data_IF_642919585785
#
_entry.id   IF_642919585785
#
_cell.length_a   1.000
_cell.length_b   1.000
_cell.length_c   1.000
_cell.angle_alpha   90.00
_cell.angle_beta   90.00
_cell.angle_gamma   90.00
#
_symmetry.space_group_name_H-M   'P 1'
#
loop_
_entity.id
_entity.type
_entity.pdbx_description
1 polymer ?
#
# COMPACT_ATOMS: atom_id res chain seq x y z
N UNK A 1 -27.31 32.59 -8.61
CA UNK A 1 -25.91 32.82 -9.22
C UNK A 1 -25.08 31.25 -8.13
N UNK A 2 -24.69 30.65 -8.46
CA UNK A 2 -23.78 29.86 -7.91
C UNK A 2 -22.28 29.67 -7.75
N UNK A 3 -21.67 29.59 -6.71
CA UNK A 3 -20.57 29.90 -6.32
C UNK A 3 -20.03 28.72 -6.66
N UNK A 4 -19.04 28.19 -7.39
CA UNK A 4 -17.76 26.77 -6.95
C UNK A 4 -17.39 26.99 -6.05
N UNK A 5 -17.82 26.16 -5.14
CA UNK A 5 -16.74 25.57 -4.51
C UNK A 5 -15.61 24.72 -4.96
N UNK A 6 -14.11 25.26 -4.84
CA UNK A 6 -13.43 24.03 -5.21
C UNK A 6 -13.25 22.80 -3.93
N UNK A 7 -14.08 21.51 -4.09
CA UNK A 7 -13.90 20.83 -3.55
C UNK A 7 -13.06 20.02 -3.12
N UNK A 8 -11.67 20.29 -3.27
CA UNK A 8 -11.05 18.99 -1.93
C UNK A 8 -11.05 17.40 -2.29
N UNK A 9 -10.51 16.93 -2.70
CA UNK A 9 -10.48 15.09 -3.19
C UNK A 9 -9.89 15.33 -1.23
N UNK A 10 -10.97 14.09 -0.58
CA UNK A 10 -10.35 13.94 0.66
C UNK A 10 -10.41 12.75 0.47
N UNK A 11 -9.24 12.72 1.16
CA UNK A 11 -7.94 10.97 1.50
C UNK A 11 -8.43 9.83 1.79
N UNK A 12 -10.12 9.49 1.61
CA UNK A 12 -10.52 8.42 1.97
C UNK A 12 -10.14 7.42 1.19
N UNK A 13 -9.86 6.58 2.49
CA UNK A 13 -8.61 5.33 2.49
C UNK A 13 -7.84 4.90 1.97
N UNK A 14 -6.61 5.88 1.38
CA UNK A 14 -5.14 5.76 1.24
C UNK A 14 -4.13 5.96 2.36
N UNK A 15 -4.53 6.46 3.82
CA UNK A 15 -3.81 6.99 4.47
C UNK A 15 -4.09 6.25 6.19
N UNK A 16 -4.43 4.84 5.98
CA UNK A 16 -4.53 3.87 6.69
C UNK A 16 -2.83 3.61 7.22
N UNK A 17 -2.14 2.85 6.14
CA UNK A 17 -0.60 2.15 6.16
C UNK A 17 -0.25 2.99 7.37
N UNK A 18 -0.43 4.00 7.80
CA UNK A 18 0.32 5.54 8.39
C UNK A 18 -0.08 4.88 9.62
N UNK A 19 -1.39 4.45 10.25
CA UNK A 19 -1.68 3.96 11.57
C UNK A 19 -1.43 2.23 11.56
N UNK A 20 -1.32 1.53 10.84
CA UNK A 20 -1.42 0.00 10.96
C UNK A 20 -0.56 -0.53 11.38
N UNK A 21 0.79 0.12 11.10
CA UNK A 21 2.39 -0.66 11.36
C UNK A 21 2.62 -1.54 10.46
N UNK A 22 1.59 -1.97 9.47
CA UNK A 22 1.67 -2.78 8.63
C UNK A 22 1.13 -2.31 6.94
N UNK A 23 2.00 -2.73 6.44
CA UNK A 23 1.90 -2.45 4.66
C UNK A 23 2.75 -0.96 4.73
N UNK A 24 3.84 -1.15 3.56
CA UNK A 24 4.63 -0.09 3.65
C UNK A 24 3.78 0.35 2.51
N UNK A 25 4.10 2.02 1.56
CA UNK A 25 3.28 3.13 0.93
C UNK A 25 3.09 2.26 -0.52
N UNK A 26 2.21 2.38 -1.40
CA UNK A 26 2.13 1.69 -3.04
C UNK A 26 3.19 2.05 -3.46
N UNK A 27 3.81 1.09 -3.50
CA UNK A 27 5.52 1.55 -4.52
C UNK A 27 4.95 1.76 -6.01
N UNK A 28 3.65 1.14 -6.74
CA UNK A 28 3.30 1.85 -8.16
C UNK A 28 1.68 1.72 -7.70
N UNK A 29 1.18 2.64 -9.09
CA UNK A 29 -0.06 2.85 -9.05
C UNK A 29 -0.49 2.51 -10.66
N UNK A 30 -1.57 1.75 -10.70
CA UNK A 30 -2.38 1.16 -11.80
C UNK A 30 -3.16 2.66 -12.55
N UNK A 31 -2.78 3.44 -13.37
CA UNK A 31 -3.53 4.34 -14.28
C UNK A 31 -4.13 3.59 -15.33
N UNK A 32 -4.93 4.34 -16.21
CA UNK A 32 -5.63 4.22 -16.94
C UNK A 32 -4.42 4.16 -18.43
N UNK A 33 -3.26 5.21 -18.45
CA UNK A 33 -2.07 4.98 -18.55
C UNK A 33 -1.52 4.19 -18.55
N UNK A 34 -0.92 3.42 -18.12
CA UNK A 34 -0.31 1.99 -17.45
C UNK A 34 0.34 1.90 -15.65
N UNK A 35 1.19 1.34 -15.30
CA UNK A 35 1.66 1.00 -14.23
C UNK A 35 2.89 2.03 -13.75
N UNK A 36 2.54 3.30 -13.16
CA UNK A 36 3.41 4.52 -12.93
C UNK A 36 4.23 4.23 -11.44
N UNK A 37 5.19 4.66 -11.39
CA UNK A 37 5.93 4.30 -10.06
C UNK A 37 5.23 5.71 -9.05
N UNK A 38 5.24 4.85 -7.72
CA UNK A 38 5.08 6.74 -6.68
C UNK A 38 6.31 7.43 -6.61
N UNK A 39 6.34 8.81 -7.02
CA UNK A 39 6.93 9.62 -6.44
C UNK A 39 7.46 9.45 -5.10
N UNK A 40 6.17 9.67 -4.29
CA UNK A 40 6.11 10.02 -3.06
C UNK A 40 6.89 8.73 -2.21
N UNK A 41 6.68 7.41 -2.85
CA UNK A 41 7.49 6.12 -1.82
C UNK A 41 8.18 6.79 -1.07
N UNK A 42 9.24 7.17 -1.37
CA UNK A 42 11.20 6.91 -0.85
C UNK A 42 10.66 7.80 0.26
N UNK A 43 10.11 9.13 0.15
CA UNK A 43 9.92 10.41 1.31
C UNK A 43 9.17 9.64 2.51
N UNK A 44 8.22 9.26 1.92
CA UNK A 44 6.54 8.31 2.77
C UNK A 44 7.30 7.22 3.76
N UNK A 45 8.35 6.67 3.53
CA UNK A 45 9.19 5.56 3.87
C UNK A 45 9.85 5.71 4.80
N UNK A 46 10.88 6.98 4.05
CA UNK A 46 11.89 7.53 4.89
C UNK A 46 11.44 8.52 6.04
N UNK A 47 10.03 8.92 6.07
CA UNK A 47 9.38 9.66 6.90
C UNK A 47 8.79 8.59 8.43
N UNK A 48 8.84 7.22 8.23
CA UNK A 48 8.21 6.68 8.93
C UNK A 48 9.00 5.62 9.44
N UNK A 49 9.92 5.63 8.66
CA UNK A 49 11.44 4.42 9.12
C UNK A 49 12.44 5.06 8.94
N UNK A 50 13.33 4.37 10.02
CA UNK A 50 15.06 5.09 10.06
C UNK A 50 16.14 3.88 8.87
N UNK A 51 17.03 4.31 8.60
CA UNK A 51 17.86 3.52 7.54
C UNK A 51 18.19 2.07 8.19
N UNK A 52 18.33 2.13 9.89
CA UNK A 52 18.46 0.94 9.90
C UNK A 52 17.47 0.12 10.65
N UNK A 53 16.19 0.33 10.48
CA UNK A 53 15.09 -0.28 10.87
C UNK A 53 15.45 -1.27 9.57
N UNK A 54 14.71 -2.93 10.37
CA UNK A 54 14.56 -4.18 9.50
C UNK A 54 13.05 -4.37 8.81
N UNK A 55 12.65 -3.94 7.68
CA UNK A 55 12.09 -3.57 6.64
C UNK A 55 11.84 -4.89 6.04
N UNK A 56 10.53 -5.37 5.53
CA UNK A 56 10.24 -6.71 5.06
C UNK A 56 9.11 -5.84 3.72
N UNK A 57 9.56 -5.95 2.84
CA UNK A 57 8.88 -5.35 1.62
C UNK A 57 7.94 -6.44 1.38
N UNK A 58 6.59 -6.60 0.34
CA UNK A 58 5.88 -7.71 -0.12
C UNK A 58 5.11 -6.91 -0.77
N UNK A 59 4.62 -7.71 -2.19
CA UNK A 59 3.25 -7.58 -3.00
C UNK A 59 2.97 -8.77 -3.47
N UNK A 60 1.97 -8.82 -4.21
CA UNK A 60 1.27 -9.95 -4.80
C UNK A 60 2.14 -10.61 -5.17
N UNK A 61 2.99 -10.66 -6.39
CA UNK A 61 3.53 -12.36 -6.38
C UNK A 61 5.33 -11.81 -6.23
N UNK A 62 5.99 -10.71 -5.07
CA UNK A 62 7.21 -10.55 -5.08
C UNK A 62 8.05 -9.44 -6.36
N UNK A 63 7.48 -9.76 -7.34
CA UNK A 63 8.27 -8.69 -8.40
C UNK A 63 8.11 -6.89 -8.17
N UNK A 64 7.39 -6.74 -7.81
CA UNK A 64 7.16 -5.20 -7.43
C UNK A 64 7.84 -4.77 -6.37
N UNK A 65 8.01 -5.60 -5.69
CA UNK A 65 8.23 -5.55 -3.91
C UNK A 65 10.10 -5.18 -4.08
N UNK A 66 10.88 -6.49 -4.69
CA UNK A 66 11.70 -6.29 -5.09
C UNK A 66 12.23 -4.86 -5.94
N UNK A 67 11.82 -4.40 -6.92
CA UNK A 67 12.33 -3.14 -7.65
C UNK A 67 12.31 -2.24 -5.73
N UNK A 68 10.96 -1.91 -4.87
CA UNK A 68 10.79 -1.17 -4.13
C UNK A 68 11.67 -1.45 -3.10
N UNK A 69 12.56 -2.19 -2.84
CA UNK A 69 13.57 -2.90 -1.60
C UNK A 69 14.89 -2.87 -2.79
N UNK A 70 15.12 -2.85 -3.78
CA UNK A 70 15.97 -2.09 -4.34
C UNK A 70 16.64 -0.71 -3.96
N UNK A 71 15.29 0.12 -4.63
CA UNK A 71 15.28 1.58 -4.38
C UNK A 71 15.68 1.98 -2.99
N UNK A 72 14.73 1.65 -1.82
CA UNK A 72 15.15 1.57 -0.59
C UNK A 72 16.65 1.23 0.07
N UNK A 73 17.04 0.34 -0.53
CA UNK A 73 18.62 0.10 -0.46
C UNK A 73 19.63 0.96 -0.74
N UNK A 74 19.50 1.27 -1.76
CA UNK A 74 19.81 2.94 -2.53
C UNK A 74 19.86 4.03 -1.77
N UNK A 75 18.99 4.07 -1.30
CA UNK A 75 18.76 5.40 -0.61
C UNK A 75 19.67 5.25 0.74
N UNK A 76 20.16 3.81 1.37
CA UNK A 76 20.86 3.94 2.59
C UNK A 76 19.72 3.30 3.39
N UNK A 77 18.99 2.55 3.16
CA UNK A 77 18.31 1.29 3.88
C UNK A 77 19.07 0.56 4.23
N UNK A 78 19.70 0.30 5.26
CA UNK A 78 20.43 -1.19 5.46
C UNK A 78 20.24 -2.89 6.08
N UNK A 79 18.53 -3.01 5.86
CA UNK A 79 18.16 -4.32 5.85
C UNK A 79 16.69 -4.12 5.39
N UNK A 80 16.84 -4.32 4.24
CA UNK A 80 15.51 -4.55 3.46
C UNK A 80 15.17 -5.76 2.71
N UNK A 81 14.29 -6.19 3.16
CA UNK A 81 13.99 -7.62 2.63
C UNK A 81 12.73 -7.77 1.77
N UNK A 82 13.36 -8.42 0.15
CA UNK A 82 11.43 -8.88 -0.49
C UNK A 82 10.76 -10.08 0.08
N UNK A 83 9.58 -9.98 0.63
CA UNK A 83 8.88 -10.93 -0.01
C UNK A 83 8.76 -11.98 -0.91
N UNK A 84 9.93 -12.80 -1.15
CA UNK A 84 9.69 -14.18 -2.25
C UNK A 84 8.69 -14.31 -2.99
N UNK A 85 8.15 -14.42 -3.84
CA UNK A 85 7.08 -15.16 -4.39
C UNK A 85 5.74 -14.35 -3.42
N UNK A 86 6.05 -12.99 -3.02
CA UNK A 86 4.82 -12.55 -2.83
C UNK A 86 3.90 -12.54 -1.57
N UNK A 87 2.91 -12.47 -1.43
CA UNK A 87 1.12 -12.90 -0.41
C UNK A 87 0.93 -14.64 -1.28
N UNK A 88 1.42 -14.44 -2.42
CA UNK A 88 0.99 -15.93 -3.33
C UNK A 88 1.57 -16.73 -2.54
N UNK A 89 3.45 -16.75 -2.43
CA UNK A 89 3.85 -17.49 -2.12
C UNK A 89 3.33 -18.07 -0.31
N UNK A 90 3.73 -17.15 0.49
CA UNK A 90 2.95 -16.66 1.36
C UNK A 90 1.54 -17.47 2.21
N UNK A 91 0.53 -17.24 0.77
CA UNK A 91 -0.56 -18.21 1.41
C UNK A 91 -0.63 -19.62 1.41
N UNK A 92 0.66 -19.75 -0.03
CA UNK A 92 0.85 -21.46 -0.63
C UNK A 92 1.61 -22.15 0.51
N UNK A 93 2.41 -21.54 1.09
CA UNK A 93 2.78 -22.24 2.41
C UNK A 93 2.23 -22.27 3.30
N UNK A 94 1.22 -21.84 3.71
CA UNK A 94 -0.13 -22.68 4.45
C UNK A 94 0.05 -21.14 5.77
N UNK A 95 0.60 -20.27 5.51
CA UNK A 95 1.12 -19.02 6.53
C UNK A 95 -0.46 -18.12 6.64
N UNK A 96 -1.13 -18.05 7.82
CA UNK A 96 -2.25 -17.23 8.10
C UNK A 96 -2.12 -15.95 7.71
N UNK A 97 -3.52 -15.09 7.32
CA UNK A 97 -3.44 -13.85 6.94
C UNK A 97 -4.25 -13.36 7.87
N UNK A 98 -4.02 -12.88 8.96
CA UNK A 98 -4.74 -12.04 9.68
C UNK A 98 -5.07 -10.69 9.01
N UNK A 99 -5.82 -10.83 8.06
CA UNK A 99 -6.54 -9.76 7.79
C UNK A 99 -7.83 -9.07 8.57
N UNK A 100 -7.78 -8.47 9.52
CA UNK A 100 -8.68 -7.23 9.82
C UNK A 100 -9.38 -6.67 8.79
N UNK A 101 -10.61 -8.06 8.05
CA UNK A 101 -11.56 -7.42 7.13
C UNK A 101 -12.41 -6.26 7.98
N UNK A 102 -12.36 -4.62 7.39
CA UNK A 102 -12.79 -3.82 7.85
C UNK A 102 -14.09 -3.71 6.91
N UNK A 103 -14.77 -4.72 7.20
CA UNK A 103 -16.38 -5.05 7.04
C UNK A 103 -16.94 -4.33 5.62
N UNK A 104 -16.60 -5.18 4.74
CA UNK A 104 -17.84 -4.38 3.92
C UNK A 104 -19.48 -4.88 3.83
N UNK A 105 -19.73 -4.11 4.31
CA UNK A 105 -21.32 -4.41 5.23
C UNK A 105 -21.73 -2.58 4.81
N UNK A 106 -22.70 -2.60 3.81
CA UNK A 106 -23.89 -3.32 3.28
C UNK A 106 -23.86 -2.06 1.70
N UNK A 107 -23.79 -2.89 0.28
CA UNK A 107 -24.00 -2.31 -1.02
C UNK A 107 -25.57 -2.45 -1.56
N UNK A 108 -26.33 -3.53 -0.50
CA UNK A 108 -27.72 -3.62 -0.95
C UNK A 108 -28.64 -3.30 0.08
N UNK A 109 -28.15 -2.42 0.51
CA UNK A 109 -29.46 -1.55 1.51
C UNK A 109 -29.73 -0.11 1.34
N UNK A 110 -29.48 -0.33 -0.61
CA UNK A 110 -30.46 0.75 -1.62
C UNK A 110 -31.29 0.80 -2.17
N UNK A 111 -32.01 -0.57 -2.70
CA UNK A 111 -33.21 -0.86 -3.48
C UNK A 111 -34.43 -1.14 -2.77
N UNK A 112 -34.49 -1.05 -1.52
CA UNK A 112 -35.35 -1.37 -0.90
C UNK A 112 -36.12 -0.27 -0.10
N UNK A 113 -36.64 1.00 -0.20
CA UNK A 113 -37.57 1.71 0.77
C UNK A 113 -37.92 2.74 -0.59
N UNK A 114 -39.21 2.64 -0.19
CA UNK A 114 -40.98 3.03 -1.21
C UNK A 114 -40.57 4.08 -1.41
#
# INVERSE_FOLDING_TARGET
MFTTMSGQWKSSRRDTWKQRRSLIPHYMFNTPEGIVKNPEFLKDVSSAFKEEDRLVVGCKSGVRSLSAAADLLKIGFKDVRNLGGGYLAWVDNGFGTKMEETAMVDQEKLKGEL
#
